data_IF_653238550132
#
_entry.id   IF_653238550132
#
_cell.length_a   1.000
_cell.length_b   1.000
_cell.length_c   1.000
_cell.angle_alpha   90.00
_cell.angle_beta   90.00
_cell.angle_gamma   90.00
#
_symmetry.space_group_name_H-M   'P 1'
#
loop_
_entity.id
_entity.type
_entity.pdbx_description
1 polymer ?
#
# COMPACT_ATOMS: atom_id res chain seq x y z
N UNK A 1 -46.74 -55.11 -49.74
CA UNK A 1 -45.48 -56.15 -48.25
C UNK A 1 -43.77 -55.53 -49.21
N UNK A 2 -43.35 -54.60 -49.50
CA UNK A 2 -42.39 -54.76 -49.70
C UNK A 2 -41.73 -52.87 -49.60
N UNK A 3 -41.29 -53.11 -47.33
CA UNK A 3 -40.69 -51.68 -47.58
C UNK A 3 -39.68 -52.23 -46.49
N UNK A 4 -39.08 -52.79 -46.22
CA UNK A 4 -38.27 -53.50 -45.08
C UNK A 4 -36.90 -53.40 -45.32
N UNK A 5 -36.51 -53.43 -46.83
CA UNK A 5 -34.93 -53.06 -47.00
C UNK A 5 -34.90 -51.78 -47.35
N UNK A 6 -36.01 -51.00 -48.14
CA UNK A 6 -35.73 -49.61 -47.82
C UNK A 6 -35.88 -48.82 -46.54
N UNK A 7 -36.76 -49.57 -45.53
CA UNK A 7 -36.72 -48.63 -44.17
C UNK A 7 -35.27 -49.19 -43.32
N UNK A 8 -34.86 -49.87 -43.77
CA UNK A 8 -33.32 -50.25 -42.86
C UNK A 8 -32.04 -49.96 -43.41
N UNK A 9 -32.03 -49.37 -44.59
CA UNK A 9 -31.34 -48.53 -45.33
C UNK A 9 -31.31 -47.02 -45.06
N UNK A 10 -32.74 -47.00 -45.41
CA UNK A 10 -32.52 -45.13 -44.28
C UNK A 10 -32.71 -44.96 -42.70
N UNK A 11 -32.63 -46.36 -42.02
CA UNK A 11 -32.33 -45.95 -40.39
C UNK A 11 -30.99 -46.11 -40.65
N UNK A 12 -29.96 -46.79 -40.92
CA UNK A 12 -28.40 -46.94 -41.50
C UNK A 12 -27.95 -45.46 -41.90
N UNK A 13 -29.07 -44.78 -42.71
CA UNK A 13 -28.47 -43.64 -43.28
C UNK A 13 -28.26 -42.46 -42.08
N UNK A 14 -29.76 -42.76 -41.46
CA UNK A 14 -30.32 -41.84 -40.20
C UNK A 14 -28.96 -42.13 -38.90
N UNK A 15 -28.15 -43.06 -38.96
CA UNK A 15 -27.31 -43.23 -37.92
C UNK A 15 -26.24 -42.96 -37.89
N UNK A 16 -25.97 -42.60 -39.41
CA UNK A 16 -24.64 -42.83 -40.11
C UNK A 16 -24.37 -40.65 -40.17
N UNK A 17 -25.45 -40.01 -40.13
CA UNK A 17 -25.91 -38.76 -40.20
C UNK A 17 -25.57 -38.20 -38.40
N UNK A 18 -26.54 -39.05 -37.54
CA UNK A 18 -26.34 -38.71 -36.41
C UNK A 18 -24.95 -38.93 -35.67
N UNK A 19 -24.36 -39.93 -36.03
CA UNK A 19 -22.64 -39.97 -35.85
C UNK A 19 -21.86 -38.72 -36.61
N UNK A 20 -22.00 -38.24 -37.29
CA UNK A 20 -21.12 -37.53 -38.25
C UNK A 20 -21.53 -35.67 -37.49
N UNK A 21 -22.98 -36.06 -37.02
CA UNK A 21 -23.15 -34.80 -36.39
C UNK A 21 -22.48 -34.69 -35.17
N UNK A 22 -22.45 -35.82 -34.33
CA UNK A 22 -21.80 -35.93 -32.78
C UNK A 22 -20.10 -35.37 -32.79
N UNK A 23 -19.29 -35.82 -34.24
CA UNK A 23 -18.29 -35.62 -34.14
C UNK A 23 -17.65 -34.09 -35.08
N UNK A 24 -19.02 -33.72 -35.36
CA UNK A 24 -18.87 -32.32 -35.84
C UNK A 24 -18.56 -31.34 -35.09
N UNK A 25 -19.99 -31.60 -33.87
CA UNK A 25 -20.04 -31.11 -32.09
C UNK A 25 -18.71 -31.04 -31.70
N UNK A 26 -18.31 -32.23 -31.43
CA UNK A 26 -16.94 -32.49 -30.78
C UNK A 26 -15.83 -31.79 -31.29
N UNK A 27 -15.82 -31.82 -32.54
CA UNK A 27 -14.39 -30.68 -33.27
C UNK A 27 -14.74 -29.16 -32.93
N UNK A 28 -16.11 -28.67 -32.68
CA UNK A 28 -16.31 -27.13 -32.58
C UNK A 28 -16.19 -27.31 -30.93
N UNK A 29 -16.62 -27.93 -30.21
CA UNK A 29 -16.15 -27.94 -29.10
C UNK A 29 -14.68 -28.24 -28.89
N UNK A 30 -13.89 -28.72 -29.23
CA UNK A 30 -12.07 -28.90 -29.14
C UNK A 30 -11.82 -27.58 -29.71
N UNK A 31 -12.39 -26.74 -30.81
CA UNK A 31 -11.16 -25.70 -31.43
C UNK A 31 -11.96 -24.56 -30.45
N UNK A 32 -13.24 -24.58 -29.94
CA UNK A 32 -13.78 -23.55 -29.01
C UNK A 32 -13.34 -23.63 -27.80
N UNK A 33 -12.83 -24.87 -27.28
CA UNK A 33 -11.58 -24.90 -25.83
C UNK A 33 -10.29 -24.18 -26.63
N UNK A 34 -9.54 -24.19 -27.41
CA UNK A 34 -8.62 -24.20 -27.65
C UNK A 34 -8.58 -22.59 -27.62
N UNK A 35 -9.43 -22.10 -28.73
CA UNK A 35 -9.80 -20.75 -28.80
C UNK A 35 -9.84 -19.48 -27.19
N UNK A 36 -10.67 -20.74 -26.37
CA UNK A 36 -11.04 -19.99 -24.59
C UNK A 36 -9.25 -20.05 -24.44
N UNK A 37 -8.75 -20.96 -24.13
CA UNK A 37 -7.10 -21.38 -23.08
C UNK A 37 -6.19 -20.37 -24.31
N UNK A 38 -6.84 -19.75 -25.79
CA UNK A 38 -5.80 -18.95 -26.55
C UNK A 38 -5.74 -17.20 -25.83
N UNK A 39 -7.22 -17.40 -25.43
CA UNK A 39 -7.67 -15.85 -24.82
C UNK A 39 -7.26 -15.81 -24.01
N UNK A 40 -7.63 -16.38 -22.74
CA UNK A 40 -7.13 -16.74 -21.40
C UNK A 40 -5.63 -16.58 -21.20
N UNK A 41 -4.69 -17.08 -22.16
CA UNK A 41 -3.56 -16.91 -22.34
C UNK A 41 -2.99 -15.63 -22.40
N UNK A 42 -3.76 -15.13 -23.63
CA UNK A 42 -3.49 -14.09 -23.78
C UNK A 42 -3.48 -12.81 -22.83
N UNK A 43 -5.03 -13.08 -22.48
CA UNK A 43 -5.11 -11.95 -21.15
C UNK A 43 -4.51 -12.24 -19.80
N UNK A 44 -4.08 -13.28 -19.53
CA UNK A 44 -3.04 -13.29 -18.42
C UNK A 44 -1.90 -12.62 -18.71
N UNK A 45 -0.91 -13.01 -19.85
CA UNK A 45 -0.10 -11.85 -20.31
C UNK A 45 0.03 -10.45 -19.71
N UNK A 46 -1.35 -10.23 -20.82
CA UNK A 46 -1.31 -9.15 -20.22
C UNK A 46 -1.82 -7.99 -18.78
N UNK A 47 -2.25 -8.75 -18.32
CA UNK A 47 -2.14 -8.65 -16.89
C UNK A 47 -1.46 -8.78 -16.15
N UNK A 48 -0.07 -9.34 -16.14
CA UNK A 48 1.18 -9.45 -15.53
C UNK A 48 1.65 -8.05 -16.43
N UNK A 49 1.57 -8.24 -17.80
CA UNK A 49 2.47 -6.85 -17.84
C UNK A 49 1.99 -5.73 -17.02
N UNK A 50 0.82 -5.55 -17.17
CA UNK A 50 -0.24 -4.86 -16.66
C UNK A 50 0.13 -4.31 -15.42
N UNK A 51 0.16 -5.36 -14.20
CA UNK A 51 0.86 -5.60 -12.82
C UNK A 51 2.13 -4.83 -12.33
N UNK A 52 3.38 -5.74 -14.09
CA UNK A 52 4.76 -4.92 -13.56
C UNK A 52 4.70 -3.33 -14.34
N UNK A 53 4.23 -2.89 -15.19
CA UNK A 53 3.96 -1.59 -14.79
C UNK A 53 3.34 -1.01 -13.97
N UNK A 54 2.74 -1.47 -13.49
CA UNK A 54 1.87 -0.66 -11.87
C UNK A 54 2.90 -0.69 -11.02
N UNK A 55 3.51 -1.67 -10.65
CA UNK A 55 4.53 -2.01 -9.90
C UNK A 55 5.52 -0.65 -9.64
N UNK A 56 6.20 -0.76 -10.84
CA UNK A 56 7.43 0.30 -11.59
C UNK A 56 6.95 2.10 -11.41
N UNK A 57 5.50 2.15 -11.47
CA UNK A 57 5.31 2.86 -11.54
C UNK A 57 5.00 3.67 -9.93
N UNK A 58 4.58 2.75 -9.04
CA UNK A 58 4.31 2.92 -7.69
C UNK A 58 5.78 2.96 -7.13
N UNK A 59 6.89 1.78 -7.86
CA UNK A 59 7.90 2.31 -6.76
C UNK A 59 8.92 3.92 -7.46
N UNK A 60 8.68 4.06 -8.23
CA UNK A 60 9.36 5.52 -9.23
C UNK A 60 8.66 6.54 -8.63
N UNK A 61 6.92 6.57 -8.41
CA UNK A 61 6.84 7.25 -7.55
C UNK A 61 7.06 8.23 -6.18
N UNK A 62 7.10 6.62 -5.42
CA UNK A 62 7.44 6.85 -3.85
C UNK A 62 9.01 7.37 -3.81
N UNK A 63 9.68 7.24 -5.18
CA UNK A 63 10.89 7.79 -5.03
C UNK A 63 11.22 8.83 -5.33
N UNK A 64 10.26 9.78 -6.29
CA UNK A 64 10.22 11.15 -6.24
C UNK A 64 9.61 11.57 -5.21
N UNK A 65 8.51 11.04 -4.79
CA UNK A 65 7.91 12.01 -3.35
C UNK A 65 8.76 12.00 -2.37
N UNK A 66 9.81 10.78 -1.95
CA UNK A 66 10.58 10.80 -0.83
C UNK A 66 11.97 12.06 -1.27
N UNK A 67 12.35 12.03 -2.61
CA UNK A 67 12.76 12.84 -3.02
C UNK A 67 12.70 14.49 -3.01
N UNK A 68 11.04 14.99 -3.45
CA UNK A 68 10.91 16.23 -3.25
C UNK A 68 10.49 16.09 -1.28
N UNK A 69 10.11 15.50 -0.90
CA UNK A 69 10.18 15.97 0.92
C UNK A 69 11.74 16.00 1.24
N UNK A 70 12.81 15.57 1.17
CA UNK A 70 14.05 15.59 1.11
C UNK A 70 14.40 17.58 0.39
N UNK A 71 14.32 17.69 -0.53
CA UNK A 71 14.39 19.15 -1.34
C UNK A 71 13.41 19.68 -0.49
N UNK A 72 12.26 19.55 0.19
CA UNK A 72 11.58 20.47 0.70
C UNK A 72 11.98 20.95 2.38
N UNK A 73 12.64 20.11 2.74
CA UNK A 73 13.10 20.45 4.28
C UNK A 73 14.00 21.42 4.29
N UNK A 74 13.88 22.39 5.46
CA UNK A 74 14.66 23.33 5.46
C UNK A 74 14.98 23.21 6.87
N UNK A 75 16.21 24.41 7.22
CA UNK A 75 16.91 24.80 8.44
C UNK A 75 17.27 23.67 9.81
N UNK A 76 17.13 23.18 10.61
CA UNK A 76 17.18 22.56 11.50
C UNK A 76 16.87 20.57 10.69
N UNK A 77 15.82 20.80 10.26
CA UNK A 77 15.06 19.79 9.98
C UNK A 77 15.87 18.82 8.75
N UNK A 78 16.60 19.99 7.99
CA UNK A 78 17.54 19.83 6.66
C UNK A 78 19.10 19.26 7.22
N UNK A 79 19.24 19.92 8.23
CA UNK A 79 20.61 19.55 9.31
C UNK A 79 20.30 17.93 9.59
N UNK A 80 19.40 17.10 9.74
CA UNK A 80 19.27 16.00 10.05
C UNK A 80 19.74 15.09 9.00
N UNK A 81 19.21 15.75 7.87
CA UNK A 81 19.87 14.77 6.71
C UNK A 81 21.62 14.79 6.27
N UNK A 82 22.11 15.80 6.94
CA UNK A 82 23.67 16.01 6.67
C UNK A 82 24.40 14.52 7.63
N UNK A 83 23.87 13.60 8.46
CA UNK A 83 24.31 12.48 9.16
C UNK A 83 23.75 11.47 8.80
N UNK A 84 22.95 11.38 7.11
CA UNK A 84 22.71 10.36 6.61
C UNK A 84 23.10 10.07 5.54
N UNK A 85 23.97 8.79 4.98
CA UNK A 85 24.14 8.51 3.51
C UNK A 85 23.12 8.56 2.26
N UNK A 86 23.98 9.03 1.38
CA UNK A 86 23.13 9.71 0.14
C UNK A 86 22.49 8.54 -0.49
N UNK A 87 22.94 7.01 -0.36
CA UNK A 87 22.21 6.44 -0.76
C UNK A 87 20.79 5.57 0.17
N UNK A 88 20.68 5.93 1.43
CA UNK A 88 19.32 6.16 1.87
C UNK A 88 18.79 6.93 2.23
N UNK A 89 19.04 7.97 1.85
CA UNK A 89 18.00 9.37 1.69
C UNK A 89 17.20 9.15 -0.23
N UNK A 90 17.22 8.12 -0.16
CA UNK A 90 16.05 7.32 -1.26
C UNK A 90 15.16 6.66 -0.23
N UNK A 91 14.91 6.45 1.06
CA UNK A 91 14.60 5.48 1.79
C UNK A 91 13.81 6.27 2.99
N UNK A 92 12.29 6.34 2.70
CA UNK A 92 11.70 7.29 3.40
C UNK A 92 11.23 6.85 4.85
N UNK A 93 11.69 5.69 4.73
CA UNK A 93 11.66 5.04 6.74
C UNK A 93 12.73 5.33 7.34
N UNK A 94 13.58 5.54 6.68
CA UNK A 94 14.90 6.31 7.31
C UNK A 94 14.79 7.73 7.57
N UNK A 95 14.27 8.45 6.61
CA UNK A 95 14.79 10.01 6.72
C UNK A 95 13.15 10.15 7.98
N UNK A 96 12.19 9.50 8.07
CA UNK A 96 10.98 9.45 8.82
C UNK A 96 11.70 8.91 10.18
N UNK A 97 12.69 8.37 10.48
CA UNK A 97 12.76 7.46 12.08
C UNK A 97 14.38 8.79 12.34
N UNK A 98 15.09 9.05 11.43
CA UNK A 98 15.99 10.85 11.91
C UNK A 98 15.13 11.42 12.26
N UNK A 99 14.43 12.08 11.63
CA UNK A 99 12.99 13.14 12.08
C UNK A 99 12.54 13.32 12.86
N UNK A 100 12.31 11.97 13.54
CA UNK A 100 11.02 11.67 14.97
C UNK A 100 12.49 11.70 15.98
N UNK A 101 13.40 10.42 15.38
CA UNK A 101 14.58 10.69 16.70
C UNK A 101 14.96 12.24 17.03
N UNK A 102 14.64 13.51 16.33
CA UNK A 102 15.39 15.00 16.56
C UNK A 102 14.29 15.40 16.99
N UNK A 103 12.71 15.75 16.69
CA UNK A 103 11.87 16.66 16.68
C UNK A 103 10.51 15.50 17.52
N UNK A 104 10.48 14.19 17.73
CA UNK A 104 9.40 13.53 18.07
C UNK A 104 9.17 13.77 19.67
N UNK A 105 7.84 13.46 19.81
CA UNK A 105 7.58 14.21 21.70
C UNK A 105 7.60 13.21 22.27
N UNK A 106 7.89 12.35 22.00
CA UNK A 106 9.05 11.26 23.11
C UNK A 106 10.19 12.19 24.39
N UNK A 107 10.97 12.67 23.62
CA UNK A 107 12.36 13.40 23.89
C UNK A 107 11.48 14.88 24.27
N UNK A 108 10.46 15.34 23.65
CA UNK A 108 9.99 16.55 24.55
C UNK A 108 9.18 16.31 26.11
N UNK A 109 8.09 15.35 25.68
CA UNK A 109 7.79 15.30 27.05
C UNK A 109 8.62 14.91 28.29
N UNK A 110 10.11 13.86 27.83
CA UNK A 110 11.03 14.26 29.09
C UNK A 110 11.54 15.27 29.38
N UNK A 111 11.75 15.90 28.55
CA UNK A 111 12.13 17.69 28.55
C UNK A 111 11.33 18.44 29.79
N UNK A 112 9.89 18.27 29.24
CA UNK A 112 8.57 19.22 29.91
C UNK A 112 8.72 18.60 31.47
N UNK A 113 8.81 17.72 31.41
CA UNK A 113 8.86 16.70 33.05
C UNK A 113 10.20 16.64 33.85
N UNK A 114 11.22 17.22 33.02
CA UNK A 114 12.38 17.52 33.65
C UNK A 114 12.00 18.71 33.66
N UNK A 115 12.04 19.64 33.10
CA UNK A 115 11.76 21.37 33.71
C UNK A 115 10.80 21.59 34.72
N UNK A 116 9.62 21.06 34.63
CA UNK A 116 8.76 21.09 35.56
C UNK A 116 9.03 20.38 37.16
N UNK A 117 10.24 19.35 37.26
CA UNK A 117 11.02 18.97 38.55
C UNK A 117 11.98 19.75 39.29
N UNK A 118 12.28 20.71 38.25
CA UNK A 118 13.36 22.10 38.51
C UNK A 118 12.88 22.87 38.79
N UNK A 119 11.66 23.09 38.42
CA UNK A 119 10.74 24.74 38.33
C UNK A 119 10.92 24.99 39.77
N UNK A 120 11.62 26.21 39.83
CA UNK A 120 11.07 26.93 41.29
C UNK A 120 10.78 28.35 41.22
N UNK A 121 10.41 29.20 42.02
CA UNK A 121 10.10 30.46 41.89
C UNK A 121 11.63 31.36 41.85
N UNK A 122 11.11 32.18 40.49
CA UNK A 122 12.25 33.35 40.95
C UNK A 122 12.30 34.23 41.08
N UNK A 123 13.20 34.96 41.85
CA UNK A 123 13.22 36.11 42.61
C UNK A 123 12.14 37.17 41.66
N UNK A 124 11.42 38.09 42.40
CA UNK A 124 10.39 38.48 41.80
C UNK A 124 9.32 37.98 40.73
N UNK A 125 8.93 37.25 40.87
CA UNK A 125 8.05 36.29 40.12
C UNK A 125 6.89 36.33 40.60
N UNK A 126 5.88 36.89 40.45
CA UNK A 126 4.69 36.59 41.14
C UNK A 126 4.49 35.32 40.83
N UNK A 127 3.17 34.52 42.15
CA UNK A 127 3.01 33.70 42.41
C UNK A 127 2.05 33.16 40.83
N UNK A 128 1.32 34.12 40.53
CA UNK A 128 0.77 33.74 39.29
C UNK A 128 1.16 32.89 38.42
N UNK A 129 2.19 33.78 37.84
CA UNK A 129 3.11 33.49 36.35
C UNK A 129 3.50 32.25 36.75
N UNK A 130 4.22 31.81 37.95
CA UNK A 130 4.56 30.45 38.40
C UNK A 130 3.88 29.66 38.49
N UNK A 131 2.30 29.35 39.08
CA UNK A 131 1.34 28.70 38.58
C UNK A 131 0.85 28.32 37.19
N UNK A 132 0.52 29.61 36.42
CA UNK A 132 0.58 29.70 35.04
C UNK A 132 1.58 28.62 34.20
N UNK A 133 3.22 28.87 34.99
CA UNK A 133 4.24 28.43 33.75
C UNK A 133 3.89 26.90 34.39
N UNK A 134 4.00 26.29 35.73
CA UNK A 134 4.14 25.20 36.34
C UNK A 134 2.56 24.57 35.27
N UNK A 135 1.01 24.95 35.41
CA UNK A 135 -0.03 24.36 34.76
C UNK A 135 0.46 24.20 33.13
N UNK A 136 1.27 25.01 32.21
CA UNK A 136 1.71 24.93 31.31
C UNK A 136 2.55 23.72 30.98
N UNK A 137 3.56 23.69 32.12
CA UNK A 137 4.49 22.38 31.99
C UNK A 137 4.02 21.26 32.14
N UNK A 138 2.96 20.95 33.07
CA UNK A 138 2.05 19.82 33.20
C UNK A 138 1.52 19.21 32.43
N UNK A 139 1.02 20.17 31.55
CA UNK A 139 -0.07 19.98 30.25
C UNK A 139 0.87 18.91 28.98
N UNK A 140 2.17 19.89 28.70
CA UNK A 140 3.38 19.33 27.97
C UNK A 140 3.70 18.26 28.87
N UNK A 141 4.43 17.92 29.63
CA UNK A 141 5.04 16.94 30.54
C UNK A 141 4.01 15.69 30.46
N UNK A 142 3.17 15.47 30.46
CA UNK A 142 1.72 14.99 30.50
C UNK A 142 0.11 14.56 29.80
N UNK A 143 0.93 14.80 28.80
CA UNK A 143 -0.70 15.01 27.74
C UNK A 143 -1.73 13.97 27.52
N UNK A 144 -1.31 12.91 28.10
CA UNK A 144 -2.34 11.95 28.51
C UNK A 144 -2.83 11.60 29.48
N UNK A 145 -2.52 12.40 30.69
CA UNK A 145 -3.20 12.48 31.88
C UNK A 145 -4.77 12.88 31.95
N UNK A 146 -5.81 11.90 32.48
CA UNK A 146 -7.09 12.28 32.50
C UNK A 146 -7.46 13.67 32.96
N UNK A 147 -8.66 14.36 32.70
CA UNK A 147 -8.51 15.53 33.03
C UNK A 147 -9.92 15.15 34.13
N UNK A 148 -10.05 14.11 34.71
CA UNK A 148 -11.21 13.78 35.64
C UNK A 148 -10.35 14.63 37.17
N UNK A 149 -11.06 15.86 37.97
CA UNK A 149 -11.57 16.11 39.07
C UNK A 149 -12.99 16.54 38.85
#
# INVERSE_FOLDING_TARGET
MVNTRSQTKMADNADLLALLAEMKKYMEKGQEEMKDRMEKGQEGMKEEMRKGQEEMKNQTQSHVETSQLVASLRGSAAEVLQGIPSDKLTDLMTIENALEARFGDSHLTQFYRTKLKTRRQKPGESLQVLAADVERLMILAYAECPQDV
#
